data_IF_629234110294
#
_entry.id   IF_629234110294
#
_cell.length_a   1.000
_cell.length_b   1.000
_cell.length_c   1.000
_cell.angle_alpha   90.00
_cell.angle_beta   90.00
_cell.angle_gamma   90.00
#
_symmetry.space_group_name_H-M   'P 1'
#
loop_
_entity.id
_entity.type
_entity.pdbx_description
1 polymer ?
#
# COMPACT_ATOMS: atom_id res chain seq x y z
N UNK A 1 15.05 -9.86 -4.65
CA UNK A 1 15.05 -11.46 -4.22
C UNK A 1 13.66 -12.10 -3.97
N UNK A 2 12.91 -11.36 -3.21
CA UNK A 2 11.41 -11.81 -2.50
C UNK A 2 10.65 -11.91 -4.40
N UNK A 3 10.83 -10.92 -5.04
CA UNK A 3 10.27 -10.36 -6.32
C UNK A 3 10.26 -12.07 -7.17
N UNK A 4 11.68 -12.60 -7.33
CA UNK A 4 12.00 -13.42 -8.25
C UNK A 4 11.27 -14.66 -7.76
N UNK A 5 11.12 -15.16 -6.39
CA UNK A 5 10.31 -16.14 -5.08
C UNK A 5 9.38 -16.47 -5.52
N UNK A 6 8.74 -15.29 -5.29
CA UNK A 6 7.28 -14.90 -5.43
C UNK A 6 6.28 -15.06 -6.46
N UNK A 7 7.20 -14.31 -7.97
CA UNK A 7 6.66 -14.71 -8.97
C UNK A 7 6.03 -15.52 -9.78
N UNK A 8 6.70 -16.46 -9.40
CA UNK A 8 6.37 -17.70 -9.92
C UNK A 8 4.84 -18.35 -8.81
N UNK A 9 4.59 -17.89 -8.15
CA UNK A 9 3.28 -18.58 -7.15
C UNK A 9 2.47 -17.47 -7.55
N UNK A 10 2.56 -16.24 -8.83
CA UNK A 10 1.73 -15.50 -9.37
C UNK A 10 0.53 -16.24 -10.17
N UNK A 11 1.39 -17.14 -10.94
CA UNK A 11 1.02 -17.98 -11.96
C UNK A 11 0.63 -19.30 -11.38
N UNK A 12 0.54 -19.32 -9.86
CA UNK A 12 -0.42 -20.99 -9.37
C UNK A 12 -1.64 -21.30 -10.16
N UNK A 13 -1.96 -22.63 -10.47
CA UNK A 13 -3.73 -22.89 -10.45
C UNK A 13 -4.22 -22.23 -9.35
N UNK A 14 -4.12 -22.68 -8.44
CA UNK A 14 -4.62 -22.38 -6.80
C UNK A 14 -5.02 -20.74 -6.32
N UNK A 15 -6.03 -20.04 -6.39
CA UNK A 15 -5.91 -18.73 -6.63
C UNK A 15 -5.56 -18.22 -5.60
N UNK A 16 -6.10 -19.13 -3.85
CA UNK A 16 -5.47 -18.84 -3.01
C UNK A 16 -4.09 -18.63 -2.87
N UNK A 17 -3.09 -19.21 -3.45
CA UNK A 17 -1.12 -18.92 -3.48
C UNK A 17 -1.14 -17.58 -4.69
N UNK A 18 -1.93 -17.51 -5.42
CA UNK A 18 -1.74 -16.01 -6.18
C UNK A 18 -2.38 -15.44 -5.38
N UNK A 19 -3.60 -15.12 -4.68
CA UNK A 19 -3.99 -13.96 -3.47
C UNK A 19 -2.64 -13.87 -2.32
N UNK A 20 -2.31 -15.02 -2.24
CA UNK A 20 -0.94 -14.75 -1.23
C UNK A 20 0.15 -14.31 -1.35
N UNK A 21 0.38 -14.65 -2.59
CA UNK A 21 1.84 -13.89 -3.14
C UNK A 21 1.40 -12.73 -3.71
N UNK A 22 0.23 -12.27 -4.51
CA UNK A 22 0.17 -10.55 -3.75
C UNK A 22 0.48 -9.98 -2.99
N UNK A 23 0.02 -10.11 -1.81
CA UNK A 23 -0.27 -9.46 -0.69
C UNK A 23 1.76 -9.69 -0.06
N UNK A 24 1.92 -10.89 -0.55
CA UNK A 24 3.88 -10.80 0.37
C UNK A 24 4.74 -9.62 -0.74
N UNK A 25 3.85 -9.66 -1.56
CA UNK A 25 5.03 -8.71 -3.36
C UNK A 25 4.52 -7.10 -2.17
N UNK A 26 2.87 -6.54 -2.18
CA UNK A 26 2.90 -5.92 -1.32
C UNK A 26 3.78 -5.49 -0.26
N UNK A 27 3.38 -6.59 0.84
CA UNK A 27 3.52 -6.30 2.21
C UNK A 27 5.48 -6.56 2.22
N UNK A 28 6.24 -6.87 1.35
CA UNK A 28 7.49 -6.54 0.90
C UNK A 28 8.06 -5.31 0.50
N UNK A 29 7.35 -4.76 -0.17
CA UNK A 29 7.76 -3.18 -1.22
C UNK A 29 6.79 -2.13 -0.67
N UNK A 30 6.61 -1.94 0.64
CA UNK A 30 5.54 -0.97 1.00
C UNK A 30 5.96 0.11 0.56
N UNK A 31 5.07 1.38 -0.30
CA UNK A 31 5.88 2.86 -0.56
C UNK A 31 7.13 2.80 -1.10
N UNK A 32 7.45 2.06 -1.82
CA UNK A 32 8.79 1.55 -2.66
C UNK A 32 8.60 2.00 -4.09
N UNK A 33 7.48 2.24 -4.61
CA UNK A 33 7.20 2.91 -5.74
C UNK A 33 7.78 1.40 -7.15
N UNK A 34 7.70 0.51 -6.57
CA UNK A 34 9.04 -0.56 -7.43
C UNK A 34 8.01 -1.23 -8.34
N UNK A 35 8.82 -1.22 -9.76
CA UNK A 35 8.10 -0.69 -10.87
C UNK A 35 7.94 -2.34 -11.20
N UNK A 36 8.91 -3.67 -11.00
CA UNK A 36 8.76 -4.64 -11.15
C UNK A 36 7.95 -4.83 -10.40
N UNK A 37 7.66 -4.75 -9.31
CA UNK A 37 6.63 -5.42 -8.42
C UNK A 37 5.00 -4.90 -8.86
N UNK A 38 4.99 -3.86 -9.18
CA UNK A 38 3.55 -2.97 -10.12
C UNK A 38 3.41 -4.14 -11.40
N UNK A 39 4.41 -4.39 -12.20
CA UNK A 39 4.52 -4.85 -13.32
C UNK A 39 4.24 -6.23 -13.36
N UNK A 40 3.87 -7.13 -12.14
CA UNK A 40 4.07 -8.41 -11.56
C UNK A 40 2.71 -8.54 -11.37
N UNK A 41 1.90 -7.28 -10.43
CA UNK A 41 0.74 -7.41 -9.69
C UNK A 41 -0.77 -6.63 -10.99
N UNK A 42 0.01 -6.15 -11.75
CA UNK A 42 -1.25 -5.48 -12.67
C UNK A 42 -1.88 -6.46 -13.38
N UNK A 43 -1.17 -7.73 -14.48
CA UNK A 43 -2.22 -8.67 -14.80
C UNK A 43 -3.20 -9.27 -13.49
N UNK A 44 -2.86 -9.39 -12.52
CA UNK A 44 -3.90 -10.17 -11.56
C UNK A 44 -5.15 -9.20 -11.15
N UNK A 45 -4.76 -7.54 -11.46
CA UNK A 45 -5.63 -6.95 -11.03
C UNK A 45 -7.24 -7.26 -11.98
N UNK A 46 -7.13 -7.93 -12.69
CA UNK A 46 -7.95 -8.47 -13.72
C UNK A 46 -8.30 -9.81 -13.85
N UNK A 47 -7.26 -10.60 -12.70
CA UNK A 47 -7.43 -12.30 -12.46
C UNK A 47 -8.90 -12.53 -12.78
N UNK A 48 -9.46 -13.55 -13.46
CA UNK A 48 -10.86 -14.52 -13.33
C UNK A 48 -11.46 -14.28 -11.78
N UNK A 49 -10.71 -14.76 -10.67
CA UNK A 49 -11.28 -15.11 -9.32
C UNK A 49 -11.12 -13.30 -8.61
N UNK A 50 -12.52 -13.37 -8.32
CA UNK A 50 -12.69 -11.85 -7.24
C UNK A 50 -11.59 -11.34 -6.40
N UNK A 51 -11.43 -12.20 -5.47
CA UNK A 51 -10.36 -12.19 -4.09
C UNK A 51 -9.17 -11.83 -4.47
N UNK A 52 -8.52 -12.97 -5.74
CA UNK A 52 -7.06 -12.37 -6.92
C UNK A 52 -7.01 -10.84 -6.88
N UNK A 53 -8.85 -10.51 -7.58
CA UNK A 53 -8.18 -9.00 -8.18
C UNK A 53 -8.23 -7.93 -6.73
N UNK A 54 -9.11 -8.52 -5.64
CA UNK A 54 -8.71 -7.58 -4.60
C UNK A 54 -7.60 -7.44 -3.91
N UNK A 55 -7.05 -9.03 -3.69
CA UNK A 55 -5.34 -8.79 -2.80
C UNK A 55 -4.67 -8.10 -4.28
N UNK A 56 -4.90 -8.32 -5.38
CA UNK A 56 -3.87 -7.35 -6.13
C UNK A 56 -4.21 -5.48 -5.83
N UNK A 57 -5.28 -5.83 -5.72
CA UNK A 57 -5.66 -4.05 -6.15
C UNK A 57 -5.24 -3.59 -4.56
N UNK A 58 -5.26 -4.23 -3.39
CA UNK A 58 -4.97 -3.98 -1.82
C UNK A 58 -3.15 -3.83 -1.82
N UNK A 59 -2.96 -5.08 -2.97
CA UNK A 59 -1.02 -4.71 -2.70
C UNK A 59 -0.73 -3.93 -3.63
N UNK A 60 -0.67 -3.61 -4.04
CA UNK A 60 -0.52 -2.58 -5.57
C UNK A 60 -0.64 -1.22 -4.80
N UNK A 61 -1.60 -0.97 -4.19
CA UNK A 61 -2.05 0.18 -3.31
C UNK A 61 -0.76 0.25 -1.68
N UNK A 62 -0.44 -0.59 -1.25
CA UNK A 62 0.96 -0.70 -0.50
C UNK A 62 2.15 -0.22 -1.64
N UNK A 63 2.08 -0.94 -2.43
CA UNK A 63 3.81 -0.38 -3.35
C UNK A 63 3.49 0.90 -4.03
N UNK A 64 2.68 1.50 -4.06
CA UNK A 64 2.36 2.84 -4.78
C UNK A 64 2.18 4.05 -3.56
N UNK A 65 1.73 3.52 -2.48
CA UNK A 65 2.09 4.39 -1.32
C UNK A 65 2.77 5.48 -1.19
N UNK A 66 2.36 6.83 -1.32
CA UNK A 66 3.25 8.30 -0.60
C UNK A 66 3.92 8.53 -2.23
N UNK A 67 3.78 7.34 -3.17
CA UNK A 67 4.55 8.22 -4.54
C UNK A 67 3.71 9.21 -5.42
N UNK A 68 4.37 10.07 -6.26
CA UNK A 68 3.62 10.77 -6.70
C UNK A 68 3.53 10.25 -8.30
N UNK A 69 2.61 11.23 -9.02
CA UNK A 69 2.72 10.78 -10.54
C UNK A 69 3.69 11.37 -10.91
N UNK A 70 4.93 11.79 -10.81
CA UNK A 70 6.22 12.27 -11.54
C UNK A 70 6.98 10.62 -11.01
N UNK A 71 7.14 10.10 -9.87
CA UNK A 71 7.56 8.68 -9.68
C UNK A 71 7.07 7.61 -10.31
N UNK A 72 5.67 7.76 -9.93
CA UNK A 72 4.98 6.22 -10.88
C UNK A 72 3.95 6.98 -11.84
N UNK A 73 4.21 6.81 -12.86
CA UNK A 73 3.31 7.18 -14.28
C UNK A 73 2.26 6.60 -14.09
N UNK A 74 2.20 5.20 -14.05
CA UNK A 74 0.80 4.46 -13.37
C UNK A 74 0.02 4.54 -12.78
N UNK A 75 0.23 5.44 -11.77
CA UNK A 75 -0.60 6.10 -10.59
C UNK A 75 -1.93 6.77 -10.70
N UNK A 76 -1.75 8.02 -11.70
CA UNK A 76 -2.98 8.33 -12.14
C UNK A 76 -3.89 7.23 -12.67
N UNK A 77 -3.18 6.60 -13.83
CA UNK A 77 -4.43 5.74 -13.98
C UNK A 77 -5.35 4.37 -13.47
N UNK A 78 -4.36 4.03 -12.26
CA UNK A 78 -4.29 3.05 -11.05
C UNK A 78 -5.56 3.91 -9.74
N UNK A 79 -5.28 5.13 -9.55
CA UNK A 79 -6.26 6.14 -8.71
C UNK A 79 -7.83 5.86 -9.82
N UNK A 80 -7.88 6.45 -11.05
CA UNK A 80 -8.98 6.01 -11.84
C UNK A 80 -9.89 5.06 -11.90
N UNK A 81 -9.03 3.86 -12.07
CA UNK A 81 -9.97 2.81 -11.73
C UNK A 81 -10.06 2.24 -10.36
N UNK A 82 -9.49 2.60 -9.81
CA UNK A 82 -10.43 2.41 -8.38
C UNK A 82 -11.30 3.23 -8.37
N UNK A 83 -11.57 4.44 -8.66
CA UNK A 83 -12.72 5.49 -8.87
C UNK A 83 -13.50 4.56 -9.61
N UNK A 84 -13.66 4.02 -10.13
CA UNK A 84 -14.26 3.42 -11.27
C UNK A 84 -14.98 2.03 -10.88
N UNK A 85 -14.00 1.41 -10.30
CA UNK A 85 -14.50 0.23 -9.42
C UNK A 85 -15.41 0.35 -8.43
N UNK A 86 -15.32 1.47 -8.25
CA UNK A 86 -16.17 2.02 -6.98
C UNK A 86 -17.22 2.40 -6.89
N UNK A 87 -17.63 2.81 -7.99
CA UNK A 87 -19.12 3.33 -8.53
C UNK A 87 -19.66 2.57 -9.24
N UNK A 88 -19.25 1.72 -10.18
CA UNK A 88 -19.61 0.81 -10.96
C UNK A 88 -20.28 -0.57 -10.34
N UNK A 89 -21.70 -0.49 -11.22
CA UNK A 89 -22.29 -1.52 -10.06
C UNK A 89 -22.33 -3.12 -10.61
N UNK A 90 -21.06 -3.32 -11.92
CA UNK A 90 -20.94 -4.65 -12.10
C UNK A 90 -19.77 -5.53 -11.31
N UNK A 91 -19.15 -5.00 -11.10
CA UNK A 91 -17.84 -5.94 -10.25
C UNK A 91 -18.24 -5.62 -9.15
N UNK A 92 -17.81 -7.58 -8.44
CA UNK A 92 -18.33 -8.52 -7.55
C UNK A 92 -17.86 -7.07 -6.46
N UNK A 93 -18.52 -7.63 -5.65
CA UNK A 93 -18.50 -7.19 -3.98
C UNK A 93 -17.25 -7.66 -3.15
N UNK A 94 -16.35 -8.73 -3.63
CA UNK A 94 -14.76 -8.42 -3.18
C UNK A 94 -14.14 -7.68 -3.61
N UNK A 95 -14.10 -7.37 -5.11
CA UNK A 95 -13.36 -6.49 -5.72
C UNK A 95 -13.48 -4.93 -5.28
N UNK A 96 -14.90 -4.89 -5.52
CA UNK A 96 -15.18 -3.33 -4.78
C UNK A 96 -14.52 -3.27 -3.31
N UNK A 97 -14.96 -3.76 -2.42
CA UNK A 97 -14.04 -3.83 -0.80
C UNK A 97 -12.71 -3.62 -1.20
N UNK A 98 -12.15 -4.54 -2.30
CA UNK A 98 -10.56 -4.49 -2.46
C UNK A 98 -10.28 -3.33 -2.60
N UNK A 99 -10.73 -2.56 -3.71
CA UNK A 99 -11.00 -1.00 -4.35
C UNK A 99 -10.93 -0.22 -3.36
N UNK A 100 -11.90 -0.18 -2.17
CA UNK A 100 -12.57 1.30 -1.12
C UNK A 100 -10.81 1.10 -0.03
N UNK A 101 -10.69 -0.32 0.39
CA UNK A 101 -9.59 -0.38 0.76
C UNK A 101 -8.04 0.00 0.44
N UNK A 102 -7.94 -0.71 -1.00
CA UNK A 102 -6.66 0.37 -1.96
C UNK A 102 -6.56 2.09 -1.95
N UNK A 103 -8.00 2.22 -2.14
CA UNK A 103 -7.73 4.02 -1.91
C UNK A 103 -7.73 4.12 0.07
N UNK A 104 -8.27 3.65 0.63
CA UNK A 104 -7.74 3.82 1.80
C UNK A 104 -6.67 3.82 2.39
N UNK A 105 -5.63 2.79 1.92
CA UNK A 105 -4.23 2.94 1.84
C UNK A 105 -3.38 3.83 1.37
N UNK A 106 -3.93 4.10 -0.18
CA UNK A 106 -3.11 5.33 -0.72
C UNK A 106 -3.68 6.55 -0.29
N UNK A 107 -4.72 6.75 0.64
CA UNK A 107 -4.57 8.10 1.16
C UNK A 107 -4.69 8.01 3.05
N UNK A 108 -3.88 7.07 3.69
CA UNK A 108 -3.54 7.10 4.43
C UNK A 108 -3.16 8.22 5.06
N UNK A 109 -3.27 8.67 6.74
CA UNK A 109 -2.95 9.99 6.68
C UNK A 109 -3.23 11.35 6.10
N UNK A 110 -3.62 11.41 4.75
CA UNK A 110 -3.69 12.51 4.08
C UNK A 110 -2.60 12.39 2.85
N UNK A 111 -2.30 11.27 2.83
CA UNK A 111 -1.11 11.04 1.96
C UNK A 111 0.32 10.96 2.94
N UNK A 112 0.22 11.46 4.37
CA UNK A 112 1.31 12.16 4.77
C UNK A 112 1.92 10.28 5.86
N UNK A 113 1.16 9.27 5.51
CA UNK A 113 2.00 7.93 6.59
C UNK A 113 2.50 6.89 5.56
N UNK A 114 3.08 6.10 5.86
CA UNK A 114 3.86 5.07 5.33
C UNK A 114 3.39 3.44 5.96
N UNK A 115 3.99 2.51 5.46
CA UNK A 115 3.78 1.29 6.09
C UNK A 115 5.45 1.57 6.57
N UNK A 116 5.65 0.71 7.90
CA UNK A 116 6.73 0.50 8.16
C UNK A 116 7.28 -0.58 9.72
N UNK A 117 7.59 -1.51 9.30
CA UNK A 117 8.00 -2.28 10.13
C UNK A 117 9.11 -2.12 10.93
N UNK A 118 10.01 -1.62 10.19
CA UNK A 118 11.36 -1.12 11.25
C UNK A 118 11.30 0.42 11.60
N UNK A 119 11.71 0.97 12.41
CA UNK A 119 12.51 1.89 12.90
C UNK A 119 13.44 2.55 11.65
N UNK A 120 13.50 4.03 12.33
CA UNK A 120 14.94 4.60 11.28
C UNK A 120 16.18 3.38 11.62
N UNK A 121 16.25 2.68 13.10
CA UNK A 121 17.43 2.95 13.72
C UNK A 121 17.62 1.42 13.09
N UNK A 122 16.82 0.72 11.93
CA UNK A 122 16.66 -0.52 11.80
C UNK A 122 15.91 -1.33 12.78
N UNK A 123 15.42 -0.99 14.15
CA UNK A 123 14.97 -2.07 15.18
C UNK A 123 13.52 -2.48 14.20
N UNK A 124 12.86 -3.95 14.60
CA UNK A 124 11.37 -4.08 14.52
C UNK A 124 10.91 -3.29 15.76
N UNK A 125 9.84 -3.09 14.95
CA UNK A 125 8.42 -2.33 15.39
C UNK A 125 7.46 -3.71 15.86
N UNK A 126 7.14 -4.25 16.92
CA UNK A 126 7.06 -5.42 17.42
C UNK A 126 5.14 -4.95 17.09
N UNK A 127 5.20 -3.88 17.56
CA UNK A 127 3.51 -3.65 17.76
C UNK A 127 2.96 -3.22 15.99
N UNK A 128 3.90 -2.92 15.01
CA UNK A 128 3.66 -2.83 13.93
C UNK A 128 3.53 -4.33 12.81
N UNK A 129 4.17 -5.59 13.65
CA UNK A 129 4.15 -6.27 13.01
C UNK A 129 3.17 -7.31 13.23
N UNK A 130 2.96 -7.09 14.47
CA UNK A 130 1.39 -7.59 14.98
C UNK A 130 0.24 -7.02 14.60
N UNK A 131 0.02 -5.90 14.45
CA UNK A 131 -0.88 -5.42 13.20
C UNK A 131 -1.16 -5.60 12.28
N UNK A 132 0.22 -5.25 11.30
CA UNK A 132 0.22 -6.14 9.95
C UNK A 132 -0.16 -7.58 9.99
N UNK A 133 0.03 -8.41 10.47
CA UNK A 133 -0.20 -10.01 10.76
C UNK A 133 -1.81 -10.06 10.85
N UNK A 134 -2.17 -9.24 12.12
CA UNK A 134 -3.77 -9.78 12.33
C UNK A 134 -4.56 -8.76 11.26
N UNK A 135 -4.33 -7.61 10.94
CA UNK A 135 -4.59 -7.53 9.68
C UNK A 135 -4.79 -8.35 8.44
N UNK A 136 -3.52 -8.73 8.11
CA UNK A 136 -3.49 -9.69 6.81
C UNK A 136 -4.23 -11.02 6.91
N UNK A 137 -4.39 -11.45 8.17
CA UNK A 137 -5.19 -12.62 8.33
C UNK A 137 -7.00 -12.10 8.25
N UNK A 138 -7.00 -10.63 8.78
CA UNK A 138 -8.47 -10.45 9.32
C UNK A 138 -9.32 -9.10 9.05
N UNK A 139 -8.65 -8.75 7.84
CA UNK A 139 -9.01 -7.62 7.17
C UNK A 139 -10.74 -7.64 6.84
N UNK A 140 -10.72 -8.86 6.90
CA UNK A 140 -12.48 -8.90 6.26
C UNK A 140 -13.17 -8.58 7.42
N UNK A 141 -12.82 -8.80 8.58
CA UNK A 141 -13.66 -8.10 9.86
C UNK A 141 -13.66 -6.91 9.77
N UNK A 142 -14.47 -5.95 10.09
CA UNK A 142 -14.34 -4.33 9.78
C UNK A 142 -13.61 -4.20 11.42
N UNK A 143 -13.91 -4.98 12.43
CA UNK A 143 -13.04 -4.27 13.99
C UNK A 143 -11.42 -4.58 13.49
N UNK A 144 -11.29 -5.98 12.98
CA UNK A 144 -9.90 -6.35 12.71
C UNK A 144 -8.94 -5.03 11.63
N UNK A 145 -9.59 -4.49 11.06
CA UNK A 145 -8.69 -3.67 10.21
C UNK A 145 -7.81 -2.55 10.76
N UNK A 146 -8.56 -2.31 11.67
CA UNK A 146 -8.26 -0.93 12.35
C UNK A 146 -6.61 -1.28 12.86
N UNK A 147 -5.96 -3.14 12.95
CA UNK A 147 -4.76 -3.16 13.13
C UNK A 147 -3.76 -2.39 12.28
N UNK A 148 -3.90 -2.23 11.19
CA UNK A 148 -3.72 -2.15 9.67
C UNK A 148 -2.59 -0.42 10.71
N UNK A 149 -3.89 0.11 10.98
CA UNK A 149 -3.04 1.48 11.84
C UNK A 149 -1.76 1.45 12.49
N UNK A 150 -1.73 0.25 12.73
CA UNK A 150 -0.45 0.38 14.13
C UNK A 150 1.18 0.05 13.19
N UNK A 151 0.80 -0.33 12.31
CA UNK A 151 2.28 -0.14 10.83
C UNK A 151 2.34 1.14 10.29
N UNK A 152 1.03 2.06 10.64
CA UNK A 152 1.46 3.49 9.91
C UNK A 152 2.39 4.22 10.50
N UNK A 153 3.02 5.15 9.89
CA UNK A 153 4.35 6.20 10.43
C UNK A 153 4.24 6.88 9.80
N UNK A 154 3.95 8.35 10.44
CA UNK A 154 3.73 9.74 10.12
C UNK A 154 5.12 9.88 9.06
N UNK A 155 5.38 10.32 7.55
CA UNK A 155 6.55 10.87 6.70
C UNK A 155 6.58 12.35 6.44
N UNK A 156 5.17 13.10 7.23
CA UNK A 156 5.37 14.42 7.07
C UNK A 156 6.52 14.88 7.71
N UNK A 157 6.95 16.05 7.72
CA UNK A 157 7.76 17.07 8.50
C UNK A 157 7.17 18.05 9.11
N UNK A 158 7.64 18.57 10.06
CA UNK A 158 6.06 19.32 11.24
C UNK A 158 7.91 20.49 11.87
N UNK A 159 7.60 21.18 11.25
CA UNK A 159 8.44 22.33 12.02
C UNK A 159 7.45 22.85 13.01
N UNK A 160 8.15 23.40 14.36
CA UNK A 160 7.43 24.23 15.13
C UNK A 160 8.61 25.39 15.26
N UNK A 161 7.82 26.56 15.52
CA UNK A 161 8.71 28.00 15.85
C UNK A 161 9.23 27.75 17.61
N UNK A 162 9.87 28.46 17.78
CA UNK A 162 10.73 28.66 18.87
C UNK A 162 9.16 28.89 20.20
N UNK A 163 8.35 29.00 20.35
CA UNK A 163 6.91 29.25 21.10
C UNK A 163 6.03 27.54 20.91
N UNK A 164 6.89 26.63 20.14
CA UNK A 164 5.85 25.39 19.81
C UNK A 164 4.80 25.58 18.60
N UNK A 165 4.46 27.03 18.47
CA UNK A 165 3.46 27.08 17.49
C UNK A 165 3.57 26.62 15.68
N UNK A 166 2.96 26.15 14.80
CA UNK A 166 3.15 25.88 13.89
C UNK A 166 3.07 26.97 12.96
N UNK A 167 4.24 27.66 11.99
CA UNK A 167 4.74 28.35 11.04
C UNK A 167 3.29 28.46 10.12
N UNK A 168 3.18 29.41 9.54
CA UNK A 168 2.01 29.40 8.54
C UNK A 168 2.71 28.90 7.41
N UNK A 169 4.02 29.72 6.91
CA UNK A 169 4.83 29.69 6.34
C UNK A 169 6.67 29.59 6.50
N UNK A 170 6.68 28.83 5.59
CA UNK A 170 8.35 28.17 6.22
C UNK A 170 9.45 27.73 5.08
N UNK A 171 10.80 28.24 4.84
CA UNK A 171 11.37 27.32 3.51
C UNK A 171 12.61 26.39 4.51
N UNK A 172 12.52 25.28 3.99
CA UNK A 172 13.72 24.00 4.44
C UNK A 172 14.66 24.04 3.15
N UNK A 173 15.82 24.38 3.67
CA UNK A 173 16.88 23.63 2.81
C UNK A 173 17.39 22.19 2.46
N UNK A 174 17.13 21.27 1.77
CA UNK A 174 17.45 19.74 2.06
C UNK A 174 18.92 20.04 1.14
N UNK A 175 19.79 19.62 1.98
CA UNK A 175 20.99 18.76 1.37
C UNK A 175 21.11 17.37 1.48
N UNK A 176 20.12 17.00 0.48
CA UNK A 176 19.84 15.97 -0.02
C UNK A 176 20.99 15.47 -0.97
N UNK A 177 21.51 14.68 -1.42
CA UNK A 177 21.94 14.12 -2.70
C UNK A 177 21.23 13.97 -3.79
N UNK A 178 21.14 14.43 -4.68
CA UNK A 178 19.63 13.84 -5.88
C UNK A 178 19.90 12.42 -6.51
N UNK A 179 19.53 11.44 -5.91
CA UNK A 179 19.74 10.01 -6.47
C UNK A 179 18.25 10.04 -7.75
#
# INVERSE_FOLDING_TARGET
RILALVGLLLESFNPHVRYGACMAIGLSHPASGDVDAIALLQPLQTDAIDFVRQGALMATALVVMQQSSAQVHMLGSFRNKITELVKDKYPSTLTKVGAIIAAGIMDAGGRNCAVALQSSSGFLKHSACAGMALWVQSWYWYPMFHFFSLALTPTVLIGLNSNFDMPTDFSVICSGSPD
#
